data_IF_997235683337
#
_entry.id   IF_997235683337
#
_cell.length_a   1.000
_cell.length_b   1.000
_cell.length_c   1.000
_cell.angle_alpha   90.00
_cell.angle_beta   90.00
_cell.angle_gamma   90.00
#
_symmetry.space_group_name_H-M   'P 1'
#
loop_
_entity.id
_entity.type
_entity.pdbx_description
1 polymer ?
#
# COMPACT_ATOMS: atom_id res chain seq x y z
N UNK A 1 73.22 -29.74 34.50
CA UNK A 1 73.01 -28.50 33.68
C UNK A 1 71.88 -28.98 33.28
N UNK A 2 70.34 -28.03 33.11
CA UNK A 2 69.18 -28.59 32.52
C UNK A 2 68.87 -27.40 31.77
N UNK A 3 68.63 -27.47 30.53
CA UNK A 3 68.48 -26.76 29.67
C UNK A 3 66.74 -27.33 28.77
N UNK A 4 65.53 -26.60 29.55
CA UNK A 4 64.41 -27.00 28.94
C UNK A 4 64.12 -25.85 27.94
N UNK A 5 64.18 -26.34 26.67
CA UNK A 5 63.82 -25.48 25.34
C UNK A 5 62.04 -25.38 25.58
N UNK A 6 61.60 -24.85 26.15
CA UNK A 6 60.09 -24.18 25.56
C UNK A 6 59.75 -23.66 24.66
N UNK A 7 59.46 -24.77 23.19
CA UNK A 7 58.84 -23.74 21.98
C UNK A 7 57.56 -23.47 22.33
N UNK A 8 56.77 -21.94 22.75
CA UNK A 8 55.71 -21.41 22.45
C UNK A 8 54.77 -21.91 21.01
N UNK A 9 54.26 -22.76 21.35
CA UNK A 9 52.84 -23.12 19.95
C UNK A 9 52.21 -21.56 20.00
N UNK A 10 52.21 -20.73 19.23
CA UNK A 10 51.17 -20.10 19.12
C UNK A 10 49.97 -20.64 17.91
N UNK A 11 48.97 -20.93 18.88
CA UNK A 11 47.89 -21.63 18.24
C UNK A 11 46.87 -20.16 17.62
N UNK A 12 46.98 -19.81 16.65
CA UNK A 12 45.97 -19.01 16.27
C UNK A 12 44.54 -19.15 15.79
N UNK A 13 44.04 -19.59 16.61
CA UNK A 13 42.50 -19.75 16.47
C UNK A 13 41.46 -18.23 15.66
N UNK A 14 41.65 -18.76 14.24
CA UNK A 14 40.78 -17.61 13.23
C UNK A 14 39.62 -17.68 13.75
N UNK A 15 38.87 -16.68 14.76
CA UNK A 15 37.90 -16.92 15.10
C UNK A 15 37.12 -15.99 13.43
N UNK A 16 36.85 -16.94 11.61
CA UNK A 16 35.53 -16.48 11.51
C UNK A 16 34.33 -16.13 11.79
N UNK A 17 34.56 -14.72 12.15
CA UNK A 17 32.93 -14.23 12.17
C UNK A 17 32.20 -14.76 10.99
N UNK A 18 31.30 -15.49 11.25
CA UNK A 18 30.35 -15.70 10.25
C UNK A 18 29.43 -14.43 10.19
N UNK A 19 29.48 -13.14 9.59
CA UNK A 19 28.75 -12.37 9.75
C UNK A 19 27.54 -12.57 8.79
N UNK A 20 26.34 -13.17 9.57
CA UNK A 20 25.31 -13.01 8.67
C UNK A 20 25.16 -11.89 7.82
N UNK A 21 25.06 -11.42 7.08
CA UNK A 21 24.65 -10.64 6.10
C UNK A 21 22.76 -11.29 5.96
N UNK A 22 22.28 -10.24 7.09
CA UNK A 22 20.90 -10.20 6.91
C UNK A 22 20.59 -9.83 5.43
N UNK A 23 20.32 -11.06 4.48
CA UNK A 23 19.43 -9.68 3.44
C UNK A 23 18.68 -9.31 3.41
N UNK A 24 18.68 -7.79 3.85
CA UNK A 24 17.20 -7.04 4.33
C UNK A 24 16.55 -6.71 2.70
N UNK A 25 15.47 -7.91 2.78
CA UNK A 25 14.52 -8.40 1.80
C UNK A 25 13.59 -6.61 1.35
N UNK A 26 14.12 -6.66 0.25
CA UNK A 26 13.93 -5.11 -0.40
C UNK A 26 12.83 -4.88 0.07
N UNK A 27 11.97 -3.68 0.61
CA UNK A 27 10.82 -2.87 0.35
C UNK A 27 9.92 -3.27 -0.95
N UNK A 28 10.82 -2.79 -2.09
CA UNK A 28 10.45 -2.90 -3.45
C UNK A 28 10.05 -4.17 -4.29
N UNK A 29 8.76 -3.73 -4.49
CA UNK A 29 8.37 -5.14 -5.46
C UNK A 29 6.99 -4.78 -6.33
N UNK A 30 6.81 -4.78 -7.30
CA UNK A 30 6.35 -4.43 -8.66
C UNK A 30 4.64 -5.06 -7.82
N UNK A 31 4.57 -6.35 -7.30
CA UNK A 31 3.60 -6.66 -7.13
C UNK A 31 2.50 -5.81 -5.56
N UNK A 32 3.46 -5.76 -4.60
CA UNK A 32 3.44 -4.32 -3.75
C UNK A 32 3.08 -2.73 -4.36
N UNK A 33 3.94 -2.77 -5.52
CA UNK A 33 3.52 -1.23 -5.56
C UNK A 33 2.16 -1.36 -6.67
N UNK A 34 2.03 -2.26 -7.26
CA UNK A 34 0.71 -2.27 -8.09
C UNK A 34 -0.50 -2.63 -6.72
N UNK A 35 -0.64 -2.99 -5.99
CA UNK A 35 -1.02 -3.18 -4.74
C UNK A 35 -1.77 -1.74 -3.76
N UNK A 36 -0.50 -1.03 -3.41
CA UNK A 36 -0.80 0.07 -2.81
C UNK A 36 -1.47 1.11 -4.05
N UNK A 37 -1.07 0.99 -5.05
CA UNK A 37 -2.05 1.56 -5.96
C UNK A 37 -3.49 1.59 -6.36
N UNK A 38 -3.82 0.41 -6.33
CA UNK A 38 -5.43 -0.11 -6.44
C UNK A 38 -5.84 0.31 -5.22
N UNK A 39 -5.16 -0.27 -4.11
CA UNK A 39 -5.90 0.41 -2.81
C UNK A 39 -6.10 1.67 -2.80
N UNK A 40 -5.09 2.85 -3.34
CA UNK A 40 -5.26 4.02 -3.73
C UNK A 40 -6.34 4.37 -4.45
N UNK A 41 -6.65 3.87 -5.63
CA UNK A 41 -7.56 4.28 -6.39
C UNK A 41 -9.06 3.87 -5.84
N UNK A 42 -9.12 2.77 -5.26
CA UNK A 42 -10.30 2.45 -4.78
C UNK A 42 -10.87 4.08 -3.70
N UNK A 43 -10.12 4.20 -2.77
CA UNK A 43 -10.03 5.16 -1.60
C UNK A 43 -10.00 6.26 -2.23
N UNK A 44 -9.60 6.71 -3.38
CA UNK A 44 -10.06 7.67 -4.13
C UNK A 44 -11.66 7.76 -4.70
N UNK A 45 -12.18 6.86 -5.37
CA UNK A 45 -13.29 6.65 -5.92
C UNK A 45 -14.46 6.83 -5.17
N UNK A 46 -14.30 6.28 -3.73
CA UNK A 46 -14.83 6.45 -2.42
C UNK A 46 -15.39 7.69 -2.15
N UNK A 47 -14.07 8.21 -1.84
CA UNK A 47 -14.12 9.31 -1.56
C UNK A 47 -14.87 10.59 -2.79
N UNK A 48 -14.21 10.46 -3.81
CA UNK A 48 -15.09 11.24 -4.79
C UNK A 48 -16.64 10.84 -4.68
N UNK A 49 -16.81 9.74 -4.67
CA UNK A 49 -19.03 9.64 -5.01
C UNK A 49 -18.95 10.02 -3.79
N UNK A 50 -18.45 9.84 -2.47
CA UNK A 50 -19.05 10.69 -1.20
C UNK A 50 -19.22 12.22 -1.55
N UNK A 51 -18.48 12.31 -1.91
CA UNK A 51 -18.30 14.35 -1.95
C UNK A 51 -18.98 14.96 -2.93
N UNK A 52 -19.35 14.01 -4.38
CA UNK A 52 -20.13 14.40 -5.59
C UNK A 52 -21.86 13.62 -5.40
N UNK A 53 -22.10 12.63 -4.61
CA UNK A 53 -22.92 12.15 -4.59
C UNK A 53 -24.07 12.41 -3.40
N UNK A 54 -23.25 12.47 -2.13
CA UNK A 54 -24.37 12.54 -1.00
C UNK A 54 -25.45 13.78 -0.95
N UNK A 55 -24.65 14.78 -1.21
CA UNK A 55 -25.76 16.05 -1.20
C UNK A 55 -26.66 16.19 -2.23
N UNK A 56 -26.15 15.57 -3.81
CA UNK A 56 -26.91 15.41 -4.90
C UNK A 56 -28.56 14.41 -4.49
N UNK A 57 -28.14 13.40 -3.50
CA UNK A 57 -28.81 12.37 -2.95
C UNK A 57 -29.94 13.08 -1.78
N UNK A 58 -29.43 14.08 -1.02
CA UNK A 58 -30.33 14.33 -0.27
C UNK A 58 -30.05 13.97 0.75
N UNK A 59 -28.68 13.31 1.35
CA UNK A 59 -28.09 12.41 2.37
C UNK A 59 -27.18 13.67 3.34
N UNK A 60 -27.34 13.43 4.37
CA UNK A 60 -26.54 14.85 5.49
C UNK A 60 -25.34 14.05 6.22
N UNK A 61 -25.37 12.83 5.69
CA UNK A 61 -23.72 13.09 5.82
C UNK A 61 -22.33 12.99 5.21
N UNK A 62 -21.34 13.71 6.03
CA UNK A 62 -20.12 14.39 5.29
C UNK A 62 -19.72 13.21 4.64
N UNK A 63 -18.76 13.56 3.59
CA UNK A 63 -18.31 12.49 2.59
C UNK A 63 -17.09 11.60 3.41
N UNK A 64 -16.22 12.76 4.37
CA UNK A 64 -15.49 11.77 5.70
C UNK A 64 -15.99 10.76 5.72
N UNK A 65 -17.21 10.76 6.79
CA UNK A 65 -17.76 9.69 7.44
C UNK A 65 -18.29 8.70 6.48
N UNK A 66 -18.60 8.81 5.22
CA UNK A 66 -18.57 7.76 3.97
C UNK A 66 -17.48 6.95 3.82
N UNK A 67 -16.68 7.96 3.56
CA UNK A 67 -15.32 7.11 3.28
C UNK A 67 -14.89 6.30 4.61
N UNK A 68 -14.89 6.69 5.44
CA UNK A 68 -14.49 6.00 6.74
C UNK A 68 -14.84 4.86 7.19
N UNK A 69 -16.68 4.48 7.09
CA UNK A 69 -17.04 3.25 7.10
C UNK A 69 -16.56 2.22 5.92
N UNK A 70 -16.02 3.04 4.80
CA UNK A 70 -15.53 1.57 3.69
C UNK A 70 -14.17 1.74 3.88
N UNK A 71 -13.21 2.60 4.80
CA UNK A 71 -12.15 2.26 4.86
C UNK A 71 -12.16 1.26 6.71
N UNK A 72 -12.65 1.28 7.33
CA UNK A 72 -13.04 0.59 8.00
C UNK A 72 -13.39 -0.99 7.56
N UNK A 73 -14.22 -1.41 6.95
CA UNK A 73 -14.18 -2.70 6.36
C UNK A 73 -12.81 -3.44 5.27
N UNK A 74 -12.43 -2.19 5.25
CA UNK A 74 -10.92 -2.71 4.50
C UNK A 74 -9.53 -2.21 4.72
N UNK A 75 -9.59 -2.27 5.99
CA UNK A 75 -9.00 -1.46 7.40
C UNK A 75 -7.46 -2.85 6.86
N UNK A 76 -7.63 -3.82 6.91
CA UNK A 76 -6.28 -4.59 6.79
C UNK A 76 -5.47 -4.49 5.83
N UNK A 77 -6.28 -4.07 4.80
CA UNK A 77 -5.15 -3.67 3.63
C UNK A 77 -5.06 -1.97 3.75
N UNK A 78 -5.58 -1.46 3.67
CA UNK A 78 -5.47 0.10 4.23
C UNK A 78 -3.69 0.16 5.25
N UNK A 79 -3.89 -0.38 6.03
CA UNK A 79 -2.52 -0.57 7.15
C UNK A 79 -1.16 -1.24 6.10
N UNK A 80 -1.81 -2.58 5.30
CA UNK A 80 -0.79 -2.80 5.05
C UNK A 80 -0.06 -2.11 4.07
N UNK A 81 -1.04 -0.94 3.16
CA UNK A 81 -0.93 -0.22 2.21
C UNK A 81 0.16 0.99 2.87
N UNK A 82 -0.16 1.50 3.72
CA UNK A 82 0.56 2.49 4.71
C UNK A 82 1.91 1.83 5.19
N UNK A 83 2.37 0.63 5.71
CA UNK A 83 3.35 -0.10 6.22
C UNK A 83 4.18 0.07 4.62
N UNK A 84 3.83 -0.36 3.93
CA UNK A 84 4.47 -0.78 2.55
C UNK A 84 4.79 0.71 2.27
N UNK A 85 4.18 1.80 1.64
CA UNK A 85 4.75 3.01 1.35
C UNK A 85 5.68 3.79 2.44
N UNK A 86 5.35 3.28 3.94
CA UNK A 86 6.72 3.81 4.43
C UNK A 86 8.15 3.52 4.27
N UNK A 87 7.85 2.08 4.34
CA UNK A 87 9.02 1.34 4.03
C UNK A 87 9.97 1.94 2.57
N UNK A 88 8.84 1.37 1.85
CA UNK A 88 9.07 2.23 0.00
C UNK A 88 9.64 3.34 -0.04
N UNK A 89 9.13 4.60 0.63
CA UNK A 89 9.80 5.73 0.35
C UNK A 89 11.12 5.85 0.96
N UNK A 90 11.06 5.47 2.57
CA UNK A 90 12.34 4.49 3.19
C UNK A 90 13.66 4.60 2.26
N UNK A 91 12.96 3.55 1.79
CA UNK A 91 14.32 2.86 0.66
C UNK A 91 14.69 3.75 -0.30
N UNK A 92 13.58 4.36 -1.27
CA UNK A 92 13.97 5.51 -1.95
C UNK A 92 15.04 6.53 -1.57
N UNK A 93 14.38 6.96 -0.03
CA UNK A 93 15.89 8.16 0.64
C UNK A 93 16.65 7.24 0.76
N UNK A 94 16.82 6.36 1.16
CA UNK A 94 18.27 6.12 1.72
C UNK A 94 18.86 5.45 0.33
N UNK A 95 18.49 4.88 -0.84
CA UNK A 95 18.96 4.87 -1.60
C UNK A 95 19.60 5.79 -2.93
N UNK A 96 18.78 7.28 -2.93
CA UNK A 96 18.61 8.31 -3.93
C UNK A 96 18.44 9.64 -2.92
N UNK A 97 18.44 9.63 -2.01
CA UNK A 97 18.21 10.63 -1.18
C UNK A 97 16.22 11.61 -1.20
N UNK A 98 16.65 12.54 -1.23
CA UNK A 98 14.77 13.28 -1.08
C UNK A 98 14.54 13.47 -2.44
N UNK A 99 14.90 13.32 -3.26
CA UNK A 99 14.11 13.22 -5.09
C UNK A 99 13.68 11.67 -5.15
N UNK A 100 14.69 10.94 -5.24
CA UNK A 100 14.24 9.78 -5.01
C UNK A 100 12.72 9.41 -4.48
N UNK A 101 12.94 9.58 -3.19
CA UNK A 101 11.34 9.66 -2.08
C UNK A 101 10.43 10.65 -3.23
N UNK A 102 10.62 12.02 -3.54
CA UNK A 102 9.59 12.25 -3.82
C UNK A 102 9.18 12.10 -5.24
N UNK A 103 9.76 11.82 -5.93
CA UNK A 103 9.52 10.92 -7.16
C UNK A 103 9.03 9.66 -7.11
N UNK A 104 9.07 8.64 -6.35
CA UNK A 104 8.03 7.84 -5.65
C UNK A 104 7.04 7.94 -5.68
N UNK A 105 6.72 8.79 -4.60
CA UNK A 105 5.55 9.91 -4.36
C UNK A 105 4.49 10.36 -5.21
N UNK A 106 4.88 11.13 -6.19
CA UNK A 106 4.62 11.58 -7.58
C UNK A 106 4.34 10.49 -8.61
N UNK A 107 4.99 9.64 -8.72
CA UNK A 107 4.93 8.51 -9.76
C UNK A 107 3.47 7.78 -9.11
N UNK A 108 3.31 7.27 -8.06
CA UNK A 108 2.19 6.62 -7.37
C UNK A 108 0.58 7.43 -7.47
N UNK A 109 1.33 9.08 -6.58
CA UNK A 109 -0.29 9.62 -7.04
C UNK A 109 -0.43 10.15 -8.31
N UNK A 110 0.50 9.95 -8.74
CA UNK A 110 -0.53 10.37 -10.83
C UNK A 110 -1.02 9.11 -11.41
N UNK A 111 -0.44 8.07 -10.85
CA UNK A 111 -1.04 6.57 -11.34
C UNK A 111 -2.31 6.50 -10.79
N UNK A 112 -2.04 6.83 -9.28
CA UNK A 112 -3.69 6.63 -9.00
C UNK A 112 -4.88 7.54 -9.23
N UNK A 113 -4.40 8.68 -9.24
CA UNK A 113 -5.05 10.24 -9.85
C UNK A 113 -5.78 9.40 -11.60
N UNK A 114 -4.82 9.29 -12.12
CA UNK A 114 -5.10 8.98 -13.78
C UNK A 114 -6.26 7.82 -13.94
N UNK A 115 -5.88 6.73 -13.53
CA UNK A 115 -7.27 5.67 -13.00
C UNK A 115 -8.35 6.12 -12.42
N UNK A 116 -8.58 6.66 -11.44
CA UNK A 116 -9.61 6.90 -10.28
C UNK A 116 -10.07 7.88 -10.88
N UNK A 117 -9.89 8.74 -11.56
CA UNK A 117 -10.60 9.71 -12.33
C UNK A 117 -11.32 8.93 -13.56
N UNK A 118 -10.30 8.53 -14.48
CA UNK A 118 -11.10 7.95 -15.22
C UNK A 118 -12.32 6.97 -14.62
N UNK A 119 -12.55 5.97 -13.55
CA UNK A 119 -13.13 5.38 -12.83
C UNK A 119 -14.50 6.26 -12.54
N UNK A 120 -14.05 7.35 -11.94
CA UNK A 120 -15.33 8.13 -11.31
C UNK A 120 -15.79 8.66 -12.49
N UNK A 121 -15.34 8.84 -13.92
CA UNK A 121 -15.89 9.38 -14.89
C UNK A 121 -16.85 8.14 -15.50
N UNK A 122 -16.37 7.19 -15.78
CA UNK A 122 -16.75 6.01 -16.01
C UNK A 122 -18.35 5.91 -15.06
N UNK A 123 -18.21 5.89 -13.99
CA UNK A 123 -19.64 5.70 -12.55
C UNK A 123 -20.64 7.42 -12.96
N UNK A 124 -19.87 8.62 -12.97
CA UNK A 124 -20.74 9.26 -12.68
C UNK A 124 -21.64 10.33 -13.95
N UNK A 125 -20.26 9.96 -15.12
CA UNK A 125 -20.43 11.21 -16.11
C UNK A 125 -21.64 10.09 -17.02
N UNK A 126 -22.70 10.38 -16.31
CA UNK A 126 -24.09 9.18 -16.88
C UNK A 126 -25.18 10.45 -17.56
N UNK A 127 -26.05 10.29 -18.14
CA UNK A 127 -26.81 10.73 -18.96
C UNK A 127 -27.68 11.17 -17.68
N UNK A 128 -28.29 10.67 -16.84
CA UNK A 128 -28.72 10.11 -15.44
C UNK A 128 -27.60 10.33 -14.22
N UNK A 129 -27.51 11.96 -13.88
CA UNK A 129 -26.53 11.81 -13.09
C UNK A 129 -27.23 11.18 -11.61
N UNK A 130 -28.53 11.23 -11.32
CA UNK A 130 -29.02 10.88 -10.19
C UNK A 130 -29.43 9.54 -9.74
N UNK A 131 -29.15 8.56 -11.03
CA UNK A 131 -29.85 7.56 -11.03
C UNK A 131 -27.99 6.85 -10.51
N UNK A 132 -26.67 7.30 -11.49
CA UNK A 132 -25.47 7.32 -11.63
C UNK A 132 -25.46 7.14 -10.00
N UNK A 133 -25.33 8.37 -8.96
CA UNK A 133 -24.84 8.57 -7.57
C UNK A 133 -25.37 7.60 -6.82
N UNK A 134 -26.68 6.62 -7.14
CA UNK A 134 -27.76 5.82 -6.50
C UNK A 134 -27.04 4.34 -6.43
N UNK A 135 -26.54 4.41 -7.92
CA UNK A 135 -26.09 3.25 -8.08
C UNK A 135 -24.45 3.03 -7.35
N UNK A 136 -23.79 4.17 -7.59
CA UNK A 136 -22.09 3.97 -7.11
C UNK A 136 -22.32 4.05 -5.41
N UNK A 137 -23.26 4.71 -5.11
CA UNK A 137 -23.49 4.46 -3.38
C UNK A 137 -23.59 3.36 -3.10
N UNK A 138 -24.97 2.58 -3.58
CA UNK A 138 -25.40 1.14 -3.26
C UNK A 138 -23.71 0.06 -3.51
N UNK A 139 -23.14 0.73 -4.55
CA UNK A 139 -22.42 -0.56 -4.78
C UNK A 139 -21.53 -0.49 -3.61
N UNK A 140 -21.07 0.50 -3.30
CA UNK A 140 -20.01 1.00 -2.04
C UNK A 140 -20.64 0.01 -0.82
N UNK A 141 -22.08 1.13 -0.18
CA UNK A 141 -22.30 0.28 0.93
C UNK A 141 -22.86 -0.87 0.87
N UNK A 142 -23.28 -1.69 -0.04
CA UNK A 142 -23.28 -3.12 0.18
C UNK A 142 -22.14 -4.01 0.14
N UNK A 143 -20.48 -2.98 0.23
CA UNK A 143 -19.30 -3.92 0.32
C UNK A 143 -19.01 -4.95 -1.35
N UNK A 144 -20.18 -4.65 -2.28
CA UNK A 144 -19.54 -4.84 -3.52
C UNK A 144 -18.54 -4.20 -4.08
N UNK A 145 -18.03 -3.28 -3.16
CA UNK A 145 -16.42 -2.28 -3.62
C UNK A 145 -15.45 -2.51 -2.54
N UNK A 146 -15.68 -3.36 -1.98
CA UNK A 146 -14.71 -3.97 -0.55
C UNK A 146 -13.78 -5.12 -1.47
N UNK A 147 -12.68 -5.17 -0.49
CA UNK A 147 -11.04 -5.79 -0.63
C UNK A 147 -12.26 -7.31 -0.45
N UNK A 148 -11.84 -8.46 -1.17
CA UNK A 148 -12.87 -9.52 -0.91
C UNK A 148 -12.32 -10.46 -2.08
N UNK A 149 -12.38 -11.88 -1.98
CA UNK A 149 -11.88 -12.91 -2.83
C UNK A 149 -12.27 -12.60 -4.25
N UNK A 150 -13.38 -11.38 -4.89
CA UNK A 150 -14.34 -11.61 -6.73
C UNK A 150 -12.98 -10.13 -6.80
N UNK A 151 -12.29 -9.38 -5.60
CA UNK A 151 -11.45 -8.35 -6.61
C UNK A 151 -10.20 -8.89 -7.66
N UNK A 152 -9.82 -8.37 -8.60
CA UNK A 152 -9.24 -8.53 -9.12
C UNK A 152 -7.78 -9.05 -9.00
N UNK A 153 -7.42 -8.17 -7.54
CA UNK A 153 -5.72 -8.04 -7.02
C UNK A 153 -6.41 -8.67 -5.50
N UNK A 154 -6.99 -9.90 -5.35
CA UNK A 154 -7.01 -10.15 -4.03
C UNK A 154 -6.04 -10.77 -3.88
N UNK A 155 -5.18 -11.61 -4.66
CA UNK A 155 -3.89 -12.61 -4.30
C UNK A 155 -3.09 -11.99 -3.95
N UNK A 156 -2.70 -10.31 -4.70
CA UNK A 156 -1.74 -9.59 -4.46
C UNK A 156 -1.86 -9.15 -3.20
N UNK A 157 -3.52 -8.61 -2.54
CA UNK A 157 -3.87 -7.80 -1.37
C UNK A 157 -3.52 -8.72 -0.07
N UNK A 158 -3.59 -10.25 -0.46
CA UNK A 158 -3.27 -10.47 0.45
C UNK A 158 -2.17 -10.90 0.97
N UNK A 159 -1.27 -10.95 -0.20
CA UNK A 159 0.30 -11.11 -0.18
C UNK A 159 0.90 -9.91 0.73
N UNK A 160 0.63 -8.78 0.38
CA UNK A 160 0.54 -7.21 1.19
C UNK A 160 0.43 -7.37 2.16
N UNK A 161 -0.79 -8.14 2.77
CA UNK A 161 -1.31 -8.31 4.24
C UNK A 161 -0.80 -8.97 5.04
N UNK A 162 -0.22 -10.19 4.67
CA UNK A 162 1.35 -10.98 4.77
C UNK A 162 2.08 -10.57 4.98
N UNK A 163 2.37 -9.57 4.34
CA UNK A 163 4.44 -9.21 3.96
C UNK A 163 4.20 -8.32 5.58
N UNK A 164 2.66 -7.26 5.72
CA UNK A 164 2.84 -6.48 6.50
C UNK A 164 2.46 -6.78 8.24
N UNK A 165 2.40 -8.28 8.18
CA UNK A 165 2.50 -8.76 9.89
C UNK A 165 3.19 -9.36 10.04
N UNK A 166 4.96 -8.82 9.15
CA UNK A 166 6.01 -9.14 9.45
C UNK A 166 6.77 -8.13 10.45
#
# INVERSE_FOLDING_TARGET
>A
MISLRISAVVFLLSLATIANAQTTTLATSESRDASIAYIGVANFVVGRVGRDCLALLGRLEVPKDFVAVWQQRNAKYLQASQKYMDARINEAEVSGGVGQRNAIIDALTKSVRGVAESTVKSWLNQADKTEACKRSVAIIESGAYDFSPSSPMYGELESLAAWAQR
#
